data_IF_424503281303
#
_entry.id   IF_424503281303
#
_cell.length_a   1.000
_cell.length_b   1.000
_cell.length_c   1.000
_cell.angle_alpha   90.00
_cell.angle_beta   90.00
_cell.angle_gamma   90.00
#
_symmetry.space_group_name_H-M   'P 1'
#
loop_
_entity.id
_entity.type
_entity.pdbx_description
1 polymer ?
#
# COMPACT_ATOMS: atom_id res chain seq x y z
N UNK A 1 9.69 10.73 20.84
CA UNK A 1 9.09 9.85 21.99
C UNK A 1 9.84 9.45 22.37
N UNK A 2 10.46 7.93 21.81
CA UNK A 2 11.23 7.25 22.40
C UNK A 2 12.24 7.30 23.23
N UNK A 3 13.61 8.61 22.42
CA UNK A 3 14.39 8.93 23.21
C UNK A 3 14.17 9.43 24.22
N UNK A 4 12.93 10.47 24.40
CA UNK A 4 12.65 10.76 25.39
C UNK A 4 12.34 10.28 26.51
N UNK A 5 11.42 9.15 26.45
CA UNK A 5 11.30 8.21 27.10
C UNK A 5 12.11 7.36 28.36
N UNK A 6 13.22 7.06 27.06
CA UNK A 6 14.28 6.43 27.56
C UNK A 6 15.19 7.12 28.48
N UNK A 7 15.57 8.34 28.36
CA UNK A 7 15.87 9.29 29.04
C UNK A 7 15.63 9.64 30.38
N UNK A 8 14.22 9.61 30.50
CA UNK A 8 13.56 9.55 31.63
C UNK A 8 13.53 8.74 32.41
N UNK A 9 13.89 7.62 31.98
CA UNK A 9 14.32 6.21 32.69
C UNK A 9 15.82 6.10 32.84
N UNK A 10 16.14 6.94 32.48
CA UNK A 10 17.75 6.98 33.13
C UNK A 10 18.85 6.08 32.19
N UNK A 11 18.37 5.56 30.54
CA UNK A 11 18.77 4.95 30.38
C UNK A 11 19.86 6.46 29.90
N UNK A 12 21.80 5.81 29.34
CA UNK A 12 22.47 6.41 28.80
C UNK A 12 22.01 7.08 27.07
N UNK A 13 22.19 8.07 27.25
CA UNK A 13 22.20 9.21 26.04
C UNK A 13 23.31 8.58 24.52
N UNK A 14 23.95 8.51 24.68
CA UNK A 14 25.08 7.72 23.41
C UNK A 14 24.21 6.61 23.18
N UNK A 15 23.88 5.55 24.06
CA UNK A 15 23.15 4.21 24.06
C UNK A 15 22.51 4.26 23.29
N UNK A 16 21.20 5.10 24.04
CA UNK A 16 19.84 5.43 23.27
C UNK A 16 20.09 5.39 21.51
N UNK A 17 20.68 6.89 21.72
CA UNK A 17 21.22 7.30 19.82
C UNK A 17 21.76 6.55 19.31
N UNK A 18 22.41 5.18 19.27
CA UNK A 18 23.18 4.10 18.79
C UNK A 18 22.16 3.11 18.36
N UNK A 19 21.54 3.20 19.68
CA UNK A 19 20.13 1.99 19.55
C UNK A 19 19.06 2.58 18.26
N UNK A 20 18.48 3.56 18.05
CA UNK A 20 17.76 4.94 17.35
C UNK A 20 18.41 4.60 16.00
N UNK A 21 19.66 4.37 16.06
CA UNK A 21 20.49 4.84 14.47
C UNK A 21 20.56 3.29 13.65
N UNK A 22 20.20 2.20 14.57
CA UNK A 22 20.15 1.08 13.83
C UNK A 22 18.66 0.30 13.29
N UNK A 23 17.58 1.44 14.14
CA UNK A 23 16.35 0.93 13.73
C UNK A 23 15.72 0.97 12.45
N UNK A 24 14.88 -0.19 12.41
CA UNK A 24 14.52 -0.42 10.96
C UNK A 24 12.85 -0.08 11.32
N UNK A 25 11.97 0.02 10.38
CA UNK A 25 10.73 0.62 10.34
C UNK A 25 9.70 -1.13 10.53
N UNK A 26 8.86 -0.61 10.83
CA UNK A 26 7.78 -1.78 11.88
C UNK A 26 7.67 -2.64 10.50
N UNK A 27 7.73 -3.78 10.65
CA UNK A 27 6.80 -4.77 8.95
C UNK A 27 5.45 -4.28 8.82
N UNK A 28 5.27 -3.89 7.15
CA UNK A 28 3.83 -3.43 7.04
C UNK A 28 3.93 -2.16 7.21
N UNK A 29 4.62 -0.99 7.75
CA UNK A 29 4.45 0.25 7.82
C UNK A 29 5.80 0.62 6.77
N UNK A 30 5.34 1.49 5.60
CA UNK A 30 6.13 2.02 5.01
C UNK A 30 7.11 0.93 4.58
N UNK A 31 7.60 -0.12 4.41
CA UNK A 31 7.87 -1.54 4.25
C UNK A 31 8.34 -1.42 3.04
N UNK A 32 9.42 -1.20 2.53
CA UNK A 32 9.88 -0.81 1.05
C UNK A 32 10.95 -1.79 0.54
N UNK A 33 10.89 -2.61 -0.83
CA UNK A 33 11.59 -3.42 -1.33
C UNK A 33 11.93 -2.69 -2.65
N UNK A 34 13.41 -2.90 -3.11
CA UNK A 34 13.75 -1.86 -4.21
C UNK A 34 14.16 -3.23 -5.61
N UNK A 35 13.40 -2.90 -6.75
CA UNK A 35 13.84 -3.96 -7.61
C UNK A 35 15.19 -4.28 -8.23
N UNK A 36 15.79 -5.26 -8.26
CA UNK A 36 16.95 -5.30 -8.53
C UNK A 36 17.82 -4.83 -10.02
N UNK A 37 17.10 -4.53 -11.26
CA UNK A 37 17.20 -4.27 -12.34
C UNK A 37 16.63 -2.59 -12.58
N UNK A 38 15.28 -2.23 -12.40
CA UNK A 38 14.84 -1.18 -12.51
C UNK A 38 14.66 0.09 -11.53
N UNK A 39 15.19 -0.63 -10.48
CA UNK A 39 15.08 0.08 -9.04
C UNK A 39 14.23 0.55 -8.81
N UNK A 40 13.08 -0.21 -9.31
CA UNK A 40 11.50 0.54 -8.96
C UNK A 40 11.44 0.01 -7.28
N UNK A 41 10.87 0.83 -6.54
CA UNK A 41 10.39 1.35 -5.37
C UNK A 41 9.38 0.38 -4.95
N UNK A 42 8.81 -0.72 -4.54
CA UNK A 42 7.11 -1.23 -4.13
C UNK A 42 7.26 -1.08 -1.98
N UNK A 43 6.16 -0.29 -1.92
CA UNK A 43 6.35 0.72 -0.55
C UNK A 43 4.96 -0.48 -0.23
N UNK A 44 4.65 -1.25 0.96
CA UNK A 44 3.80 -1.87 1.81
C UNK A 44 3.37 -1.41 2.78
N UNK A 45 2.05 -1.08 3.14
CA UNK A 45 1.22 -0.34 4.03
C UNK A 45 0.42 -1.18 4.86
N UNK A 46 0.19 -0.32 5.79
CA UNK A 46 -1.14 -0.65 6.48
C UNK A 46 -2.61 -0.05 6.37
N UNK A 47 -2.24 1.34 5.81
CA UNK A 47 -3.12 2.37 5.75
C UNK A 47 -4.06 1.84 4.83
N UNK A 48 -5.46 1.53 5.46
CA UNK A 48 -6.49 0.93 5.29
C UNK A 48 -7.79 2.43 5.84
N UNK A 49 -7.21 3.06 6.30
CA UNK A 49 -8.17 4.13 6.54
C UNK A 49 -7.90 5.61 5.12
N UNK A 50 -8.97 6.49 4.71
CA UNK A 50 -8.57 7.82 3.86
C UNK A 50 -7.07 8.72 4.59
N UNK A 51 -7.16 9.25 5.66
CA UNK A 51 -6.28 9.90 6.11
C UNK A 51 -4.90 9.06 6.55
N UNK A 52 -4.65 7.53 6.53
CA UNK A 52 -3.42 7.15 6.74
C UNK A 52 -3.25 7.26 5.18
N UNK A 53 -3.99 6.64 4.38
CA UNK A 53 -3.57 6.38 2.65
C UNK A 53 -3.07 7.85 2.54
N UNK A 54 -3.59 9.08 2.89
CA UNK A 54 -3.13 10.35 2.32
C UNK A 54 -1.83 10.56 3.19
N UNK A 55 -1.83 10.27 4.33
CA UNK A 55 -0.13 10.55 5.03
C UNK A 55 1.15 9.66 4.51
N UNK A 56 0.45 8.53 3.45
CA UNK A 56 1.46 7.68 3.28
C UNK A 56 2.16 8.43 2.05
N UNK A 57 0.93 8.76 0.84
CA UNK A 57 1.18 9.37 -0.26
C UNK A 57 1.63 10.43 -0.16
N UNK A 58 1.38 11.11 0.94
CA UNK A 58 2.03 12.91 1.02
C UNK A 58 3.66 12.50 1.10
N UNK A 59 3.62 11.64 1.84
CA UNK A 59 5.25 11.11 2.67
C UNK A 59 5.94 11.01 1.08
N UNK A 60 5.36 9.93 0.19
CA UNK A 60 5.84 9.65 -1.14
C UNK A 60 6.32 10.64 -1.95
N UNK A 61 4.91 11.82 -1.97
CA UNK A 61 4.85 12.87 -2.73
C UNK A 61 6.42 13.76 -2.16
N UNK A 62 6.80 13.95 -1.17
CA UNK A 62 8.06 14.53 0.01
C UNK A 62 8.95 13.61 -0.92
N UNK A 63 9.43 12.47 -0.97
CA UNK A 63 10.39 11.88 -0.95
C UNK A 63 10.71 11.60 -2.32
N UNK A 64 9.72 12.00 -3.77
CA UNK A 64 9.95 11.55 -4.90
C UNK A 64 11.11 12.73 -5.85
N UNK A 65 12.00 12.93 -6.60
CA UNK A 65 12.28 13.44 -7.04
C UNK A 65 11.55 14.17 -8.37
N UNK A 66 10.42 13.63 -9.05
CA UNK A 66 9.71 14.38 -9.51
C UNK A 66 9.51 13.71 -10.78
N UNK A 67 10.30 12.81 -11.46
CA UNK A 67 9.93 11.78 -12.57
C UNK A 67 9.30 10.92 -12.39
N UNK A 68 9.28 10.26 -11.54
CA UNK A 68 8.44 9.13 -10.66
C UNK A 68 7.20 9.29 -11.19
N UNK A 69 6.80 8.51 -11.44
CA UNK A 69 5.28 7.75 -11.32
C UNK A 69 4.91 7.05 -9.83
N UNK A 70 3.90 7.15 -9.44
CA UNK A 70 3.02 6.88 -8.29
C UNK A 70 1.97 5.74 -8.82
N UNK A 71 2.14 4.60 -8.67
CA UNK A 71 1.21 3.84 -8.96
C UNK A 71 0.31 2.97 -7.56
N UNK A 72 -0.96 3.07 -7.04
CA UNK A 72 -0.93 2.57 -6.01
C UNK A 72 -2.31 1.23 -5.92
N UNK A 73 -2.01 0.44 -5.24
CA UNK A 73 -2.93 -1.00 -4.99
C UNK A 73 -3.03 -0.61 -3.93
N UNK A 74 -5.04 -0.36 -3.99
CA UNK A 74 -5.60 -0.23 -2.89
C UNK A 74 -7.24 -1.07 -2.79
N UNK A 75 -7.15 -1.64 -1.96
CA UNK A 75 -8.60 -2.18 -1.61
C UNK A 75 -9.53 -1.62 -0.75
N UNK A 76 -10.50 -2.25 0.37
CA UNK A 76 -11.49 -2.04 1.29
C UNK A 76 -11.89 -3.50 1.60
N UNK A 77 -11.93 -3.09 3.24
CA UNK A 77 -12.14 -4.47 3.71
C UNK A 77 -13.86 -4.35 3.87
N UNK A 78 -14.52 -6.13 3.63
CA UNK A 78 -15.71 -5.96 4.23
C UNK A 78 -16.67 -5.94 5.12
N UNK A 79 -17.66 -6.58 5.69
CA UNK A 79 -18.19 -6.16 6.72
C UNK A 79 -17.58 -5.43 7.61
N UNK A 80 -17.25 -3.87 6.98
CA UNK A 80 -16.83 -2.60 7.65
C UNK A 80 -17.17 -1.46 7.04
N UNK A 81 -16.91 -0.12 7.76
CA UNK A 81 -17.08 0.65 7.34
C UNK A 81 -17.54 0.97 5.98
N UNK A 82 -18.37 1.35 5.13
CA UNK A 82 -18.86 1.22 3.64
C UNK A 82 -18.52 2.82 3.30
N UNK A 83 -18.74 3.34 4.22
CA UNK A 83 -18.80 5.46 3.93
C UNK A 83 -17.67 6.18 3.60
N UNK A 84 -16.13 5.08 4.33
CA UNK A 84 -14.87 5.30 3.36
C UNK A 84 -14.40 4.96 2.31
N UNK A 85 -14.96 4.16 1.63
CA UNK A 85 -14.55 3.37 0.19
C UNK A 85 -14.39 4.47 -0.70
N UNK A 86 -15.70 5.13 -0.93
CA UNK A 86 -15.30 6.08 -2.19
C UNK A 86 -14.53 7.27 -1.94
N UNK A 87 -14.21 7.74 -0.19
CA UNK A 87 -13.39 8.36 0.06
C UNK A 87 -12.43 8.45 0.05
N UNK A 88 -11.95 6.81 0.32
CA UNK A 88 -10.34 6.43 0.01
C UNK A 88 -9.89 6.00 -1.42
N UNK A 89 -10.87 6.00 -2.54
CA UNK A 89 -10.69 5.92 -3.48
C UNK A 89 -10.17 7.28 -4.10
N UNK A 90 -11.05 8.37 -3.60
CA UNK A 90 -10.60 9.09 -4.09
C UNK A 90 -9.47 9.98 -4.01
N UNK A 91 -9.13 9.89 -2.76
CA UNK A 91 -7.39 9.84 -1.98
C UNK A 91 -6.36 9.27 -3.25
N UNK A 92 -6.62 7.82 -3.40
CA UNK A 92 -5.70 7.40 -4.35
C UNK A 92 -5.60 8.01 -5.95
N UNK A 93 -6.62 8.23 -6.46
CA UNK A 93 -6.61 9.11 -7.55
C UNK A 93 -6.40 10.12 -7.34
N UNK A 94 -6.63 11.52 -6.41
CA UNK A 94 -5.89 12.47 -6.19
C UNK A 94 -4.19 12.30 -5.73
N UNK A 95 -4.02 11.80 -5.34
CA UNK A 95 -2.32 11.60 -5.02
C UNK A 95 -1.45 10.70 -5.71
N UNK A 96 -2.30 9.76 -6.61
CA UNK A 96 -1.28 8.96 -7.36
C UNK A 96 -1.29 8.98 -8.65
N UNK A 97 -0.70 8.90 -9.64
CA UNK A 97 -0.82 9.02 -11.53
C UNK A 97 -1.56 7.87 -11.68
N UNK A 98 -1.45 6.65 -11.31
CA UNK A 98 -1.85 5.26 -11.53
C UNK A 98 -2.74 4.77 -10.03
N UNK A 99 -4.27 4.58 -10.42
CA UNK A 99 -4.48 3.55 -9.40
C UNK A 99 -5.04 1.85 -9.30
N UNK A 100 -4.92 0.74 -8.41
CA UNK A 100 -5.63 -0.07 -9.04
C UNK A 100 -6.19 -0.38 -7.63
N UNK A 101 -7.74 -0.54 -7.81
CA UNK A 101 -8.37 -1.00 -7.20
C UNK A 101 -8.87 -2.45 -6.80
N UNK A 102 -8.73 -3.08 -6.00
CA UNK A 102 -8.63 -4.77 -5.67
C UNK A 102 -9.52 -5.51 -4.52
N UNK A 103 -8.97 -6.73 -4.45
CA UNK A 103 -9.94 -6.92 -2.78
C UNK A 103 -8.80 -7.06 -1.70
N UNK A 104 -8.92 -6.57 -0.52
CA UNK A 104 -8.38 -6.53 0.83
C UNK A 104 -8.73 -7.73 1.14
N UNK A 105 -9.62 -7.78 2.12
CA UNK A 105 -10.18 -8.48 3.09
C UNK A 105 -11.77 -8.59 2.97
N UNK A 106 -12.35 -9.18 2.14
CA UNK A 106 -13.79 -8.61 1.07
C UNK A 106 -14.53 -9.56 2.84
N UNK A 107 -14.01 -10.33 3.55
CA UNK A 107 -15.10 -11.29 4.42
C UNK A 107 -16.23 -12.18 3.91
N UNK A 108 -17.54 -12.03 4.18
CA UNK A 108 -18.54 -12.34 3.56
C UNK A 108 -19.18 -11.65 2.17
N UNK A 109 -18.67 -10.12 1.83
CA UNK A 109 -19.03 -9.62 0.66
C UNK A 109 -18.15 -10.11 -0.43
N UNK A 110 -19.25 -9.50 -1.44
CA UNK A 110 -18.45 -9.72 -2.78
C UNK A 110 -17.05 -8.48 -3.08
N UNK A 111 -16.46 -9.07 -3.52
CA UNK A 111 -14.91 -8.32 -3.79
C UNK A 111 -15.54 -7.62 -5.17
N UNK A 112 -16.44 -7.67 -5.91
CA UNK A 112 -16.57 -7.03 -7.40
C UNK A 112 -17.58 -5.34 -6.32
N UNK A 113 -18.34 -6.22 -5.54
CA UNK A 113 -19.11 -5.10 -5.01
C UNK A 113 -18.36 -3.98 -4.28
N UNK A 114 -17.90 -4.50 -3.56
CA UNK A 114 -16.78 -3.39 -2.60
C UNK A 114 -15.84 -2.16 -3.80
N UNK A 115 -15.11 -3.39 -4.65
CA UNK A 115 -14.66 -2.05 -5.71
C UNK A 115 -15.71 -0.85 -6.07
N UNK A 116 -17.09 -1.47 -6.25
CA UNK A 116 -18.04 -0.73 -6.98
C UNK A 116 -18.47 0.45 -6.01
N UNK A 117 -18.29 0.00 -5.00
CA UNK A 117 -18.75 1.11 -3.83
C UNK A 117 -17.30 1.88 -3.70
N UNK A 118 -16.35 1.74 -3.67
CA UNK A 118 -15.34 2.48 -3.89
C UNK A 118 -15.30 3.35 -4.95
N UNK A 119 -16.03 3.30 -6.84
CA UNK A 119 -15.94 3.69 -7.77
C UNK A 119 -16.65 4.60 -7.44
N UNK A 120 -17.87 4.77 -7.09
CA UNK A 120 -19.11 5.64 -6.22
C UNK A 120 -18.53 7.10 -6.60
N UNK A 121 -19.52 7.73 -7.09
CA UNK A 121 -19.23 9.23 -6.76
C UNK A 121 -17.93 9.57 -7.20
N UNK A 122 -16.76 8.68 -8.49
CA UNK A 122 -15.81 9.10 -9.07
C UNK A 122 -16.33 9.55 -10.17
N UNK A 123 -15.49 10.60 -10.20
CA UNK A 123 -15.95 11.84 -11.95
C UNK A 123 -15.61 11.06 -13.29
N UNK A 124 -16.30 11.17 -14.10
CA UNK A 124 -15.78 10.05 -15.43
C UNK A 124 -14.50 10.33 -15.87
N UNK A 125 -13.97 11.94 -15.55
CA UNK A 125 -12.30 12.06 -16.11
C UNK A 125 -11.66 11.26 -15.28
N UNK A 126 -11.59 10.14 -14.01
CA UNK A 126 -10.57 9.42 -13.38
C UNK A 126 -10.75 8.27 -14.00
N UNK A 127 -11.55 8.10 -14.94
CA UNK A 127 -11.63 6.56 -15.19
C UNK A 127 -10.25 6.06 -15.92
N UNK A 128 -10.01 7.07 -16.47
CA UNK A 128 -8.66 7.37 -17.82
C UNK A 128 -7.31 6.75 -16.50
N UNK A 129 -7.85 7.19 -15.11
CA UNK A 129 -6.31 6.88 -14.01
C UNK A 129 -6.69 5.75 -13.19
N UNK A 130 -7.68 4.94 -12.98
CA UNK A 130 -7.85 3.40 -12.33
C UNK A 130 -7.98 2.08 -13.13
N UNK A 131 -7.70 1.13 -12.77
CA UNK A 131 -8.36 -0.12 -13.22
C UNK A 131 -8.33 -0.84 -12.00
N UNK A 132 -9.13 -1.76 -12.40
CA UNK A 132 -9.86 -2.19 -11.07
C UNK A 132 -10.18 -4.01 -11.30
N UNK A 133 -9.38 -4.90 -10.73
CA UNK A 133 -8.66 -5.83 -10.58
C UNK A 133 -8.90 -6.52 -9.28
N UNK A 134 -9.97 -7.68 -9.38
CA UNK A 134 -10.70 -8.03 -8.07
C UNK A 134 -9.36 -9.14 -7.02
N UNK A 135 -8.73 -9.45 -8.06
CA UNK A 135 -7.76 -10.72 -7.86
C UNK A 135 -6.47 -9.66 -7.01
N UNK A 136 -6.15 -9.87 -6.10
CA UNK A 136 -5.26 -8.86 -5.29
C UNK A 136 -3.75 -9.40 -5.75
N UNK A 137 -3.42 -10.50 -5.79
CA UNK A 137 -2.44 -11.03 -6.91
C UNK A 137 -2.30 -10.56 -8.46
N UNK A 138 -2.91 -10.56 -8.93
CA UNK A 138 -3.18 -9.88 -10.62
C UNK A 138 -3.29 -8.49 -10.08
N UNK A 139 -3.51 -7.58 -9.42
CA UNK A 139 -3.40 -6.16 -9.19
C UNK A 139 -1.88 -5.72 -8.71
N UNK A 140 -1.75 -6.42 -8.13
CA UNK A 140 -0.24 -5.95 -7.47
C UNK A 140 1.09 -6.36 -9.03
N UNK A 141 0.55 -7.55 -8.97
CA UNK A 141 1.40 -7.81 -10.95
C UNK A 141 1.23 -6.62 -12.18
N UNK A 142 -0.30 -6.22 -12.11
CA UNK A 142 -0.30 -5.64 -13.20
C UNK A 142 0.06 -4.15 -12.84
N UNK A 143 0.52 -3.42 -11.56
CA UNK A 143 1.01 -2.45 -11.27
C UNK A 143 2.71 -2.37 -11.23
N UNK A 144 3.26 -3.58 -10.96
CA UNK A 144 4.55 -3.88 -11.18
C UNK A 144 4.86 -3.95 -13.04
N UNK A 145 3.88 -4.22 -13.18
CA UNK A 145 4.26 -4.34 -14.83
C UNK A 145 3.62 -3.21 -15.76
N UNK A 146 2.84 -1.82 -15.30
CA UNK A 146 2.79 -0.43 -15.20
C UNK A 146 3.51 0.24 -14.96
N UNK A 147 4.44 -0.19 -14.35
CA UNK A 147 5.48 0.79 -13.31
C UNK A 147 7.25 0.57 -14.47
N UNK A 148 7.06 1.86 -14.72
CA UNK A 148 8.50 1.93 -15.34
C UNK A 148 9.86 1.73 -14.49
N UNK A 149 11.26 2.37 -14.91
CA UNK A 149 12.39 2.93 -13.97
C UNK A 149 11.97 3.47 -12.92
N UNK A 150 12.20 3.67 -11.99
CA UNK A 150 12.39 4.20 -10.58
C UNK A 150 11.07 4.57 -10.24
N UNK A 151 10.10 4.01 -11.06
CA UNK A 151 8.96 4.63 -10.77
C UNK A 151 8.67 3.63 -9.08
N UNK A 152 7.24 4.17 -8.43
CA UNK A 152 6.70 3.94 -6.90
C UNK A 152 5.58 3.41 -7.00
N UNK A 153 5.47 2.17 -6.59
CA UNK A 153 4.63 1.10 -6.25
C UNK A 153 3.82 1.25 -4.61
N UNK A 154 2.92 1.82 -4.35
CA UNK A 154 2.28 1.36 -3.42
C UNK A 154 1.25 0.21 -3.44
N UNK A 155 1.26 -0.41 -2.03
CA UNK A 155 0.37 -1.53 -2.03
C UNK A 155 -0.43 -1.26 -0.58
N UNK A 156 -1.11 -0.40 -0.15
CA UNK A 156 -2.24 -0.41 1.03
C UNK A 156 -2.51 -1.33 0.99
N UNK A 157 -3.47 -1.16 2.50
CA UNK A 157 -4.07 -2.00 3.18
C UNK A 157 -3.83 -3.02 3.99
N UNK A 158 -3.13 -3.96 3.94
CA UNK A 158 -3.26 -5.27 4.79
C UNK A 158 -1.74 -5.07 5.56
N UNK A 159 -0.92 -4.32 4.50
CA UNK A 159 0.81 -4.05 5.64
C UNK A 159 1.55 -5.72 5.84
N UNK A 160 1.63 -6.02 7.19
CA UNK A 160 1.85 -6.92 7.77
C UNK A 160 0.82 -8.41 8.10
N UNK A 161 -0.23 -7.64 7.37
CA UNK A 161 -1.06 -9.63 7.11
C UNK A 161 -0.70 -10.33 6.47
N UNK A 162 -0.81 -11.40 6.86
CA UNK A 162 -0.07 -12.77 5.76
C UNK A 162 -1.58 -13.72 5.62
N UNK A 163 -2.63 -13.05 5.17
CA UNK A 163 -3.39 -13.90 5.16
C UNK A 163 -4.50 -12.81 4.24
N UNK A 164 -5.16 -13.54 3.10
CA UNK A 164 -6.80 -12.72 2.92
C UNK A 164 -7.53 -13.76 3.23
N UNK A 165 -8.94 -12.80 4.25
CA UNK A 165 -10.15 -13.51 4.61
C UNK A 165 -11.08 -13.35 3.55
N UNK A 166 -11.61 -14.31 2.83
CA UNK A 166 -12.68 -14.83 1.68
C UNK A 166 -13.57 -15.75 2.53
N UNK A 167 -14.99 -15.36 2.81
CA UNK A 167 -15.74 -16.04 3.05
C UNK A 167 -16.02 -16.93 4.50
N UNK A 168 -15.13 -15.92 5.40
CA UNK A 168 -14.61 -16.76 6.58
C UNK A 168 -13.21 -17.55 6.80
N UNK A 169 -12.74 -17.93 5.44
CA UNK A 169 -11.55 -18.83 5.00
C UNK A 169 -10.23 -17.13 5.67
N UNK A 170 -9.36 -18.01 6.10
CA UNK A 170 -7.56 -17.11 6.20
C UNK A 170 -7.00 -17.68 5.19
N UNK A 171 -7.09 -17.78 3.84
CA UNK A 171 -6.02 -17.92 2.77
C UNK A 171 -4.65 -17.38 2.93
N UNK A 172 -3.47 -17.90 3.07
CA UNK A 172 -2.08 -17.26 2.61
C UNK A 172 -2.09 -16.26 1.88
N UNK A 173 -1.80 -14.86 2.23
CA UNK A 173 -1.55 -14.46 1.24
C UNK A 173 -0.51 -13.05 1.68
N UNK A 174 0.74 -12.68 1.49
CA UNK A 174 1.79 -11.99 2.11
C UNK A 174 2.02 -11.06 0.94
N UNK A 175 1.63 -9.54 1.36
CA UNK A 175 1.78 -8.62 -0.55
C UNK A 175 3.69 -8.49 -0.28
N UNK A 176 4.34 -8.38 0.66
CA UNK A 176 5.64 -8.47 0.33
C UNK A 176 6.63 -10.13 -0.33
N UNK A 177 5.63 -11.35 -0.27
CA UNK A 177 6.18 -12.24 -1.34
C UNK A 177 5.61 -11.89 -2.31
N UNK A 178 4.22 -11.65 -2.16
CA UNK A 178 3.89 -11.35 -3.97
C UNK A 178 4.49 -10.14 -4.74
N UNK A 179 5.20 -8.85 -4.53
CA UNK A 179 5.79 -8.60 -4.28
C UNK A 179 7.39 -8.92 -5.16
N UNK A 180 7.93 -9.30 -4.11
CA UNK A 180 8.84 -10.80 -4.39
C UNK A 180 8.69 -11.28 -5.93
N UNK A 181 8.14 -12.03 -5.69
CA UNK A 181 7.58 -13.22 -6.44
C UNK A 181 7.58 -11.68 -8.47
N UNK A 182 6.42 -11.04 -8.21
CA UNK A 182 6.40 -10.59 -9.49
C UNK A 182 7.21 -9.18 -10.18
N UNK A 183 8.69 -8.95 -8.94
CA UNK A 183 9.82 -8.84 -9.17
C UNK A 183 11.37 -9.40 -10.29
N UNK A 184 10.75 -11.00 -10.23
CA UNK A 184 11.69 -12.01 -10.60
C UNK A 184 10.67 -12.06 -11.90
N UNK A 185 9.16 -12.75 -11.78
CA UNK A 185 8.96 -12.97 -12.78
C UNK A 185 8.70 -12.31 -13.78
N UNK A 186 8.57 -10.80 -13.64
CA UNK A 186 8.72 -10.01 -14.63
C UNK A 186 9.73 -9.22 -14.99
N UNK A 187 10.68 -9.82 -14.82
CA UNK A 187 12.51 -9.52 -14.71
C UNK A 187 12.80 -7.96 -14.28
N UNK A 188 11.93 -7.82 -13.47
CA UNK A 188 12.08 -6.14 -12.55
C UNK A 188 13.88 -5.93 -12.24
#
# INVERSE_FOLDING_TARGET
>A
AVYGAAICMGEEKHEVLRCLSVLTGAEGRFDYMVSPKERLIAIVDYAHTPDALLNVLATIKKLKRGFEQVITVVGCGGDRDKTKRPVMAEVAIEHSDRVVFTSDNPRSEDPAQIIKDMEDGLPPAARRKYLSIADRKEAIKTAISLAGKEDIVLIAGKGHEKYQEIKGVRNHFDDKEVVREMFELLEK
#
